data_IF_093584541727
#
_entry.id   IF_093584541727
#
_cell.length_a   1.000
_cell.length_b   1.000
_cell.length_c   1.000
_cell.angle_alpha   90.00
_cell.angle_beta   90.00
_cell.angle_gamma   90.00
#
_symmetry.space_group_name_H-M   'P 1'
#
loop_
_entity.id
_entity.type
_entity.pdbx_description
1 polymer ?
#
# COMPACT_ATOMS: atom_id res chain seq x y z
N UNK A 1 -2.69 -53.45 73.75
CA UNK A 1 -1.35 -52.52 72.70
C UNK A 1 -2.06 -52.61 71.51
N UNK A 2 -2.40 -51.76 70.79
CA UNK A 2 -2.90 -52.12 69.69
C UNK A 2 -2.32 -51.05 68.39
N UNK A 3 -1.52 -51.96 67.19
CA UNK A 3 -1.03 -51.12 66.05
C UNK A 3 -2.06 -50.97 65.08
N UNK A 4 -2.56 -49.62 65.04
CA UNK A 4 -2.81 -48.99 63.91
C UNK A 4 -1.92 -48.20 62.56
N UNK A 5 -1.87 -49.66 61.78
CA UNK A 5 -0.97 -49.18 60.34
C UNK A 5 -2.09 -48.98 59.50
N UNK A 6 -2.51 -47.55 59.21
CA UNK A 6 -3.34 -47.56 57.97
C UNK A 6 -3.50 -45.49 58.10
N UNK A 7 -2.32 -44.63 57.19
CA UNK A 7 -2.68 -43.27 57.28
C UNK A 7 -2.05 -42.76 56.07
N UNK A 8 -0.92 -43.27 55.79
CA UNK A 8 -0.14 -42.70 55.02
C UNK A 8 -0.05 -42.55 53.28
N UNK A 9 -0.63 -43.44 52.86
CA UNK A 9 -0.96 -43.94 51.57
C UNK A 9 -2.57 -42.92 50.82
N UNK A 10 -3.40 -42.19 52.14
CA UNK A 10 -4.28 -41.87 51.54
C UNK A 10 -4.26 -39.93 51.19
N UNK A 11 -3.19 -39.56 51.75
CA UNK A 11 -2.93 -38.18 51.66
C UNK A 11 -2.08 -37.82 50.31
N UNK A 12 -1.67 -38.58 49.46
CA UNK A 12 -1.01 -38.21 48.20
C UNK A 12 -1.68 -38.21 46.96
N UNK A 13 -3.35 -38.76 47.15
CA UNK A 13 -4.03 -39.05 46.13
C UNK A 13 -5.03 -37.86 46.04
N UNK A 14 -4.85 -36.96 46.57
CA UNK A 14 -6.00 -35.59 46.89
C UNK A 14 -5.53 -34.20 46.23
N UNK A 15 -4.05 -34.25 45.46
CA UNK A 15 -3.50 -32.91 44.85
C UNK A 15 -3.58 -33.23 43.60
N UNK A 16 -3.88 -34.05 42.83
CA UNK A 16 -3.81 -34.16 41.64
C UNK A 16 -5.14 -34.52 41.10
N UNK A 17 -6.36 -32.95 41.14
CA UNK A 17 -7.51 -32.84 40.26
C UNK A 17 -8.06 -31.66 39.97
N UNK A 18 -6.88 -30.34 40.12
CA UNK A 18 -7.30 -29.56 39.77
C UNK A 18 -6.23 -28.83 38.69
N UNK A 19 -5.90 -29.93 37.93
CA UNK A 19 -5.16 -29.60 36.94
C UNK A 19 -5.87 -28.17 35.78
N UNK A 20 -5.64 -27.09 35.81
CA UNK A 20 -5.98 -26.27 35.62
C UNK A 20 -7.15 -25.75 34.05
N UNK A 21 -7.84 -25.35 34.35
CA UNK A 21 -8.53 -25.44 32.67
C UNK A 21 -8.37 -25.20 31.36
N UNK A 22 -6.45 -24.93 31.17
CA UNK A 22 -5.73 -24.79 30.22
C UNK A 22 -5.30 -26.15 29.53
N UNK A 23 -5.00 -26.79 30.22
CA UNK A 23 -4.38 -28.19 30.53
C UNK A 23 -5.28 -29.67 30.07
N UNK A 24 -6.93 -29.06 30.76
CA UNK A 24 -7.60 -29.84 30.07
C UNK A 24 -8.33 -29.44 28.65
N UNK A 25 -8.27 -28.11 28.33
CA UNK A 25 -8.41 -27.32 26.86
C UNK A 25 -7.23 -28.46 25.42
N UNK A 26 -5.75 -28.06 26.54
CA UNK A 26 -5.13 -28.59 25.30
C UNK A 26 -4.87 -30.13 25.11
N UNK A 27 -5.20 -30.92 26.11
CA UNK A 27 -5.35 -32.07 25.91
C UNK A 27 -6.47 -32.52 25.23
N UNK A 28 -7.81 -31.93 25.13
CA UNK A 28 -8.91 -32.54 24.66
C UNK A 28 -9.14 -31.71 23.19
N UNK A 29 -7.83 -31.09 22.92
CA UNK A 29 -7.85 -30.63 21.68
C UNK A 29 -6.35 -30.50 20.66
N UNK A 30 -5.53 -31.54 21.71
CA UNK A 30 -3.94 -31.73 20.87
C UNK A 30 -3.88 -31.65 19.56
N UNK A 31 -4.87 -32.75 19.00
CA UNK A 31 -5.22 -32.63 17.63
C UNK A 31 -5.21 -32.13 16.54
N UNK A 32 -6.31 -30.80 17.29
CA UNK A 32 -7.08 -29.84 16.48
C UNK A 32 -5.44 -28.66 16.42
N UNK A 33 -5.28 -28.46 17.31
CA UNK A 33 -3.95 -27.87 17.82
C UNK A 33 -2.66 -28.14 16.60
N UNK A 34 -2.21 -29.38 16.79
CA UNK A 34 -1.41 -29.92 16.35
C UNK A 34 -1.72 -29.60 14.40
N UNK A 35 -2.87 -29.93 13.79
CA UNK A 35 -3.28 -29.80 12.77
C UNK A 35 -3.29 -28.25 12.35
N UNK A 36 -3.96 -27.20 13.26
CA UNK A 36 -3.70 -25.83 13.09
C UNK A 36 -2.37 -25.37 12.90
N UNK A 37 -1.65 -25.79 13.92
CA UNK A 37 -0.10 -24.90 13.62
C UNK A 37 0.30 -25.69 12.42
N UNK A 38 0.69 -27.12 12.08
CA UNK A 38 0.74 -27.74 10.95
C UNK A 38 0.55 -26.90 9.79
N UNK A 39 -0.58 -26.57 9.35
CA UNK A 39 -1.22 -25.68 8.48
C UNK A 39 -0.71 -24.15 8.15
N UNK A 40 -0.60 -23.38 9.55
CA UNK A 40 0.00 -22.51 9.61
C UNK A 40 1.53 -22.54 8.80
N UNK A 41 2.09 -23.48 9.59
CA UNK A 41 3.58 -23.59 9.48
C UNK A 41 3.31 -23.99 7.70
N UNK A 42 2.81 -24.98 6.89
CA UNK A 42 2.89 -25.08 5.91
C UNK A 42 2.38 -23.66 4.95
N UNK A 43 1.60 -23.07 5.14
CA UNK A 43 1.30 -21.83 4.59
C UNK A 43 3.08 -20.54 4.94
N UNK A 44 3.04 -20.65 5.99
CA UNK A 44 4.52 -20.02 5.99
C UNK A 44 5.34 -20.19 4.97
N UNK A 45 6.04 -21.48 5.20
CA UNK A 45 7.07 -22.49 4.45
C UNK A 45 6.77 -22.10 3.04
N UNK A 46 5.27 -22.11 2.82
CA UNK A 46 4.80 -22.01 1.08
C UNK A 46 5.09 -20.43 0.86
N UNK A 47 4.79 -19.59 1.82
CA UNK A 47 5.05 -17.89 1.60
C UNK A 47 6.33 -17.78 1.28
N UNK A 48 7.36 -18.37 1.99
CA UNK A 48 8.84 -18.22 2.15
C UNK A 48 9.69 -18.50 0.89
N UNK A 49 8.77 -19.90 0.43
CA UNK A 49 8.97 -20.53 -0.65
C UNK A 49 8.76 -19.41 -1.98
N UNK A 50 7.72 -18.89 -1.68
CA UNK A 50 7.41 -17.86 -2.68
C UNK A 50 7.72 -17.06 -2.96
N UNK A 51 8.54 -16.20 -2.05
CA UNK A 51 9.35 -15.29 -1.94
C UNK A 51 10.07 -15.44 -2.54
N UNK A 52 11.09 -16.64 -2.02
CA UNK A 52 12.44 -17.04 -2.54
C UNK A 52 12.70 -17.36 -3.94
N UNK A 53 11.88 -17.69 -4.47
CA UNK A 53 11.73 -19.20 -5.83
C UNK A 53 11.08 -18.28 -6.85
N UNK A 54 10.28 -17.29 -6.55
CA UNK A 54 9.67 -16.46 -7.20
C UNK A 54 9.47 -15.05 -7.31
N UNK A 55 9.15 -14.43 -6.29
CA UNK A 55 9.15 -12.74 -6.25
C UNK A 55 10.57 -12.20 -6.44
N UNK A 56 11.58 -12.72 -5.35
CA UNK A 56 13.40 -12.62 -5.34
C UNK A 56 13.80 -12.49 -6.77
N UNK A 57 13.79 -14.05 -7.33
CA UNK A 57 14.37 -13.94 -8.65
C UNK A 57 13.45 -12.71 -10.29
N UNK A 58 11.89 -12.73 -9.90
CA UNK A 58 11.75 -12.03 -10.41
C UNK A 58 12.28 -10.51 -10.34
N UNK A 59 12.02 -10.05 -9.56
CA UNK A 59 13.20 -8.80 -8.41
C UNK A 59 13.94 -8.23 -9.68
N UNK A 60 15.05 -9.37 -9.42
CA UNK A 60 16.71 -9.30 -10.00
C UNK A 60 16.40 -8.99 -12.02
N UNK A 61 15.92 -9.82 -12.47
CA UNK A 61 15.31 -9.75 -13.51
C UNK A 61 14.47 -8.46 -13.95
N UNK A 62 13.64 -8.19 -13.36
CA UNK A 62 13.10 -6.89 -13.55
C UNK A 62 13.88 -5.83 -13.95
N UNK A 63 14.39 -5.61 -12.94
CA UNK A 63 15.51 -4.46 -13.06
C UNK A 63 16.99 -4.82 -13.86
N UNK A 64 17.26 -5.80 -14.78
CA UNK A 64 18.33 -6.07 -15.25
C UNK A 64 17.78 -5.75 -16.64
N UNK A 65 16.16 -6.28 -17.32
CA UNK A 65 15.50 -5.87 -17.93
C UNK A 65 15.14 -4.21 -18.44
N UNK A 66 14.86 -3.90 -17.49
CA UNK A 66 14.04 -2.08 -17.45
C UNK A 66 15.35 -1.56 -18.13
N UNK A 67 16.43 -1.46 -17.50
CA UNK A 67 17.83 -0.65 -17.29
C UNK A 67 18.22 -0.15 -19.02
N UNK A 68 17.79 -0.39 -20.15
CA UNK A 68 17.50 0.38 -21.05
C UNK A 68 16.59 1.35 -21.55
N UNK A 69 15.29 0.73 -21.09
CA UNK A 69 13.95 1.43 -21.54
C UNK A 69 13.87 2.57 -20.64
N UNK A 70 14.53 2.29 -19.01
CA UNK A 70 14.91 3.60 -18.14
C UNK A 70 15.70 4.51 -18.73
N UNK A 71 16.84 4.40 -19.27
CA UNK A 71 17.84 5.34 -20.04
C UNK A 71 17.15 5.71 -21.22
N UNK A 72 16.85 5.26 -21.93
CA UNK A 72 15.79 5.70 -22.95
C UNK A 72 14.98 7.03 -22.77
N UNK A 73 14.02 6.35 -21.67
CA UNK A 73 12.87 6.87 -20.87
C UNK A 73 13.63 8.99 -20.27
N UNK A 74 14.85 8.52 -19.79
CA UNK A 74 15.69 9.36 -19.01
C UNK A 74 16.13 10.39 -19.88
N UNK A 75 16.26 10.20 -21.42
CA UNK A 75 17.32 11.13 -22.41
C UNK A 75 16.15 11.43 -23.11
N UNK A 76 14.85 11.71 -22.63
CA UNK A 76 13.44 12.36 -23.75
C UNK A 76 13.06 11.18 -24.84
N UNK A 77 13.76 9.95 -25.12
CA UNK A 77 13.78 9.57 -25.98
C UNK A 77 12.36 8.20 -25.68
N UNK A 78 11.16 8.65 -25.70
CA UNK A 78 9.91 8.17 -24.68
C UNK A 78 9.70 7.04 -25.47
N UNK A 79 9.21 7.59 -26.86
CA UNK A 79 8.46 6.15 -27.56
C UNK A 79 9.45 4.75 -27.94
N UNK A 80 10.81 5.11 -27.72
CA UNK A 80 11.92 3.95 -27.51
C UNK A 80 11.78 3.45 -26.41
N UNK A 81 11.62 4.30 -25.17
CA UNK A 81 11.43 3.33 -23.96
C UNK A 81 10.13 2.42 -23.68
N UNK A 82 9.06 3.27 -24.74
CA UNK A 82 7.80 2.90 -24.18
C UNK A 82 8.13 1.44 -25.26
N UNK A 83 7.92 0.99 -26.44
CA UNK A 83 8.05 0.21 -27.15
C UNK A 83 8.95 -0.53 -27.33
N UNK A 84 10.31 -0.23 -26.61
CA UNK A 84 11.38 -0.55 -26.88
C UNK A 84 12.13 -0.50 -28.59
N UNK A 85 13.33 -1.84 -28.29
CA UNK A 85 13.51 -2.04 -29.46
C UNK A 85 14.10 -3.62 -30.09
N UNK A 86 14.32 -3.93 -30.85
CA UNK A 86 15.38 -5.29 -31.41
C UNK A 86 16.55 -5.79 -29.79
N UNK A 87 16.79 -4.98 -29.51
CA UNK A 87 17.38 -4.67 -28.57
C UNK A 87 17.79 -4.82 -26.65
N UNK A 88 16.46 -4.43 -26.16
CA UNK A 88 15.81 -4.10 -25.39
C UNK A 88 14.26 -4.25 -25.42
N UNK A 89 13.91 -4.88 -24.37
CA UNK A 89 12.10 -4.40 -24.09
C UNK A 89 11.85 -3.25 -24.08
N UNK A 90 10.49 -2.24 -24.57
CA UNK A 90 10.10 -1.37 -23.74
C UNK A 90 9.42 -1.57 -22.54
N UNK A 91 8.96 -0.56 -21.78
CA UNK A 91 8.23 -0.23 -20.69
C UNK A 91 6.64 -0.88 -20.55
N UNK A 92 6.38 -1.05 -21.70
CA UNK A 92 4.82 -1.39 -21.83
C UNK A 92 4.81 -3.08 -21.59
N UNK A 93 5.73 -3.65 -22.27
CA UNK A 93 6.07 -5.10 -22.15
C UNK A 93 6.44 -5.79 -20.89
N UNK A 94 7.57 -4.45 -20.05
CA UNK A 94 7.86 -4.61 -18.44
C UNK A 94 7.13 -4.49 -17.21
N UNK A 95 5.40 -3.63 -17.94
CA UNK A 95 4.82 -3.41 -16.86
C UNK A 95 4.29 -4.50 -17.13
N UNK A 96 3.57 -5.25 -17.69
CA UNK A 96 2.75 -6.37 -18.06
C UNK A 96 3.58 -7.63 -17.49
N UNK A 97 4.92 -7.53 -18.16
CA UNK A 97 5.98 -9.21 -17.26
C UNK A 97 5.99 -9.55 -16.22
N UNK A 98 6.43 -8.17 -15.32
CA UNK A 98 6.97 -7.77 -14.03
C UNK A 98 6.03 -7.19 -13.35
N UNK A 99 4.86 -7.48 -13.26
CA UNK A 99 4.18 -6.70 -11.95
C UNK A 99 4.48 -7.20 -10.81
N UNK A 100 4.49 -6.04 -10.06
CA UNK A 100 4.41 -6.23 -8.35
C UNK A 100 6.06 -6.49 -8.11
N UNK A 101 7.16 -5.97 -8.92
CA UNK A 101 8.45 -5.88 -8.98
C UNK A 101 8.93 -4.22 -9.37
N UNK A 102 10.15 -3.91 -8.81
CA UNK A 102 10.33 -2.58 -8.85
C UNK A 102 10.43 -2.07 -10.41
N UNK A 103 10.86 -3.04 -11.34
CA UNK A 103 11.18 -2.48 -12.69
C UNK A 103 9.60 -2.54 -13.35
N UNK A 104 8.94 -3.76 -13.04
CA UNK A 104 6.83 -3.37 -13.39
C UNK A 104 6.67 -2.23 -13.01
N UNK A 105 7.23 -1.39 -11.05
CA UNK A 105 6.42 -0.28 -10.63
C UNK A 105 6.89 1.01 -11.50
N UNK A 106 8.32 0.55 -11.65
CA UNK A 106 8.90 1.82 -13.16
C UNK A 106 8.68 2.31 -14.29
N UNK A 107 7.77 0.76 -14.90
CA UNK A 107 7.44 1.22 -16.16
C UNK A 107 5.51 1.20 -15.79
N UNK A 108 4.97 0.92 -15.13
CA UNK A 108 3.68 1.26 -14.75
C UNK A 108 3.60 2.69 -14.36
N UNK A 109 4.33 3.47 -13.70
CA UNK A 109 4.48 4.68 -13.17
C UNK A 109 4.87 5.86 -14.94
N UNK A 110 6.08 5.51 -15.47
CA UNK A 110 6.36 6.14 -16.71
C UNK A 110 5.37 5.76 -17.88
N UNK A 111 4.49 4.77 -18.04
CA UNK A 111 3.27 4.34 -19.07
C UNK A 111 1.83 4.77 -18.32
N UNK A 112 1.81 5.58 -16.70
CA UNK A 112 0.80 6.39 -16.58
C UNK A 112 0.96 7.67 -16.32
N UNK A 113 2.15 8.12 -16.28
CA UNK A 113 2.41 9.67 -16.85
C UNK A 113 1.98 9.88 -18.10
N UNK A 114 2.74 8.85 -19.11
CA UNK A 114 2.54 9.31 -20.77
C UNK A 114 1.64 8.53 -21.09
N UNK A 115 0.23 7.94 -20.35
CA UNK A 115 -1.74 7.99 -20.72
C UNK A 115 -1.51 9.23 -20.78
N UNK A 116 -1.46 9.75 -19.45
CA UNK A 116 -1.84 11.22 -18.93
C UNK A 116 -1.33 12.26 -19.74
N UNK A 117 -0.56 12.44 -20.19
CA UNK A 117 -0.27 13.18 -21.55
C UNK A 117 -0.75 13.02 -22.46
N UNK A 118 -1.14 11.91 -23.01
CA UNK A 118 -2.32 11.77 -24.16
C UNK A 118 -3.55 12.19 -24.08
N UNK A 119 -4.22 12.24 -22.78
CA UNK A 119 -5.27 12.60 -22.62
C UNK A 119 -6.09 11.38 -22.46
N UNK A 120 -5.19 10.07 -21.94
CA UNK A 120 -6.40 8.72 -22.04
C UNK A 120 -6.09 8.25 -20.65
N UNK A 121 -6.75 8.80 -19.63
CA UNK A 121 -6.84 9.02 -18.58
C UNK A 121 -7.57 7.65 -17.81
N UNK A 122 -8.24 6.98 -18.55
CA UNK A 122 -8.94 5.44 -18.41
C UNK A 122 -7.58 4.91 -18.52
N UNK A 123 -6.82 4.73 -19.28
CA UNK A 123 -5.74 3.56 -19.57
C UNK A 123 -4.31 4.00 -18.60
N UNK A 124 -4.11 5.34 -18.22
CA UNK A 124 -3.77 5.69 -17.00
C UNK A 124 -3.53 5.14 -15.74
N UNK A 125 -4.82 5.42 -15.44
CA UNK A 125 -5.64 4.50 -14.20
C UNK A 125 -4.76 2.93 -13.80
N UNK A 126 -5.53 2.35 -15.30
CA UNK A 126 -4.60 0.84 -15.56
C UNK A 126 -3.28 0.53 -15.19
N UNK A 127 -2.47 1.36 -15.63
CA UNK A 127 -1.07 1.50 -15.14
C UNK A 127 -1.00 2.05 -13.79
N UNK A 128 -1.61 3.32 -13.24
CA UNK A 128 -0.89 3.45 -11.82
C UNK A 128 -1.62 2.76 -10.78
N UNK A 129 -2.69 1.55 -11.25
CA UNK A 129 -3.04 0.86 -10.04
C UNK A 129 -2.26 -0.30 -9.57
N UNK A 130 -1.40 -0.66 -11.13
CA UNK A 130 -0.05 -1.60 -10.22
C UNK A 130 1.03 -0.68 -10.05
N UNK A 131 1.09 0.79 -10.19
CA UNK A 131 2.34 1.63 -9.66
C UNK A 131 2.08 1.55 -7.92
N UNK A 132 3.28 0.38 -7.19
CA UNK A 132 3.20 0.11 -5.79
C UNK A 132 4.48 -0.02 -5.30
N UNK A 133 4.90 1.29 -5.29
CA UNK A 133 6.52 1.64 -4.62
C UNK A 133 6.51 1.38 -3.54
N UNK A 134 7.65 0.97 -2.70
CA UNK A 134 7.54 0.80 -1.81
C UNK A 134 7.97 2.28 -0.46
N UNK A 135 8.77 3.33 -1.42
CA UNK A 135 8.91 4.42 -1.27
C UNK A 135 7.83 5.25 -0.57
N UNK A 136 8.07 6.08 0.32
CA UNK A 136 6.71 7.04 0.93
C UNK A 136 6.46 7.75 -0.41
N UNK A 137 7.48 8.69 -1.02
CA UNK A 137 6.85 9.79 -1.50
C UNK A 137 6.41 9.07 -2.99
N UNK A 138 7.25 8.45 -3.59
CA UNK A 138 6.72 7.92 -4.96
C UNK A 138 5.72 7.06 -5.20
N UNK A 139 5.11 6.17 -3.71
CA UNK A 139 3.89 5.63 -3.39
C UNK A 139 3.13 6.67 -3.20
N UNK A 140 3.35 7.62 -2.66
CA UNK A 140 1.90 8.79 -2.31
C UNK A 140 1.41 9.04 -3.70
N UNK A 141 2.57 9.39 -4.51
CA UNK A 141 2.13 10.06 -5.60
C UNK A 141 1.90 9.36 -6.99
N UNK A 142 1.95 8.07 -6.71
CA UNK A 142 0.80 7.27 -7.84
C UNK A 142 -0.40 7.48 -7.36
N UNK A 143 -0.73 7.02 -5.92
CA UNK A 143 -2.27 7.47 -5.36
C UNK A 143 -3.37 8.58 -5.81
N UNK A 144 -2.00 9.79 -5.58
CA UNK A 144 -2.10 10.92 -6.21
C UNK A 144 -2.35 11.32 -7.61
N UNK A 145 -1.77 10.74 -8.38
CA UNK A 145 -2.10 10.43 -10.06
C UNK A 145 -3.29 9.95 -10.47
N UNK A 146 -3.29 8.89 -9.95
CA UNK A 146 -5.25 8.23 -10.04
C UNK A 146 -6.53 9.21 -9.36
N UNK A 147 -5.56 9.90 -8.59
CA UNK A 147 -6.86 11.05 -8.30
C UNK A 147 -7.15 12.26 -8.95
N UNK A 148 -5.55 13.14 -9.75
CA UNK A 148 -5.54 13.42 -10.87
C UNK A 148 -6.08 13.00 -12.40
N UNK A 149 -6.26 11.84 -12.37
CA UNK A 149 -7.12 11.12 -13.32
C UNK A 149 -8.10 11.27 -13.59
N UNK A 150 -8.94 10.62 -12.23
CA UNK A 150 -10.38 11.10 -11.58
C UNK A 150 -10.88 12.58 -12.18
N UNK A 151 -9.88 13.41 -11.51
CA UNK A 151 -10.19 14.86 -11.45
C UNK A 151 -10.55 15.71 -13.47
N UNK A 152 -9.71 14.96 -14.41
CA UNK A 152 -9.76 14.87 -15.96
C UNK A 152 -10.99 14.41 -16.54
N UNK A 153 -11.21 13.35 -15.70
CA UNK A 153 -12.34 12.32 -16.07
C UNK A 153 -14.01 13.26 -15.77
N UNK A 154 -13.83 14.09 -15.08
CA UNK A 154 -14.77 15.25 -14.06
C UNK A 154 -15.41 14.18 -13.23
N UNK A 155 -14.83 13.25 -12.48
CA UNK A 155 -15.28 12.13 -11.59
C UNK A 155 -14.64 12.72 -9.93
N UNK A 156 -14.63 13.90 -9.50
CA UNK A 156 -14.52 14.86 -8.73
C UNK A 156 -14.42 14.16 -7.14
N UNK A 157 -15.53 13.28 -7.31
CA UNK A 157 -15.88 12.60 -5.84
C UNK A 157 -14.59 11.13 -5.83
N UNK A 158 -14.24 10.69 -6.78
CA UNK A 158 -13.57 10.01 -7.08
C UNK A 158 -11.91 10.15 -6.52
N UNK A 159 -11.59 11.70 -7.07
CA UNK A 159 -10.56 12.24 -6.78
C UNK A 159 -10.24 12.61 -5.45
N UNK A 160 -11.69 13.42 -5.09
CA UNK A 160 -10.96 13.69 -3.66
C UNK A 160 -11.08 11.91 -2.73
N UNK A 161 -11.28 11.56 -2.57
CA UNK A 161 -11.06 10.22 -2.36
C UNK A 161 -9.57 9.72 -2.21
N UNK A 162 -8.97 9.66 -3.73
CA UNK A 162 -7.78 8.91 -3.98
C UNK A 162 -6.77 10.20 -3.33
N UNK A 163 -7.16 11.42 -3.42
CA UNK A 163 -6.08 12.25 -2.84
C UNK A 163 -5.96 11.91 -1.34
N UNK A 164 -6.94 11.77 -0.28
CA UNK A 164 -7.22 11.91 0.84
C UNK A 164 -6.32 10.66 1.31
N UNK A 165 -6.29 9.41 0.24
CA UNK A 165 -5.48 8.02 0.42
C UNK A 165 -4.06 8.07 0.48
N UNK A 166 -3.83 9.27 -0.67
CA UNK A 166 -2.87 9.40 -1.19
C UNK A 166 -1.89 10.30 -0.08
N UNK A 167 -2.74 11.46 0.68
CA UNK A 167 -2.42 12.09 1.77
C UNK A 167 -2.09 11.39 3.23
N UNK A 168 -3.12 10.29 3.10
CA UNK A 168 -2.92 9.39 4.44
C UNK A 168 -2.18 7.99 4.27
N UNK A 169 -1.76 7.61 3.12
CA UNK A 169 -0.89 6.26 2.82
C UNK A 169 0.54 6.23 3.97
N UNK A 170 0.97 7.28 3.58
CA UNK A 170 1.97 7.42 4.18
C UNK A 170 2.51 8.72 4.98
N UNK A 171 1.86 9.41 5.66
CA UNK A 171 1.85 10.78 6.32
C UNK A 171 3.24 11.63 6.43
N UNK A 172 3.56 12.48 5.51
CA UNK A 172 4.65 13.61 6.04
C UNK A 172 4.51 14.88 5.12
N UNK A 173 5.47 15.85 5.61
CA UNK A 173 5.36 17.06 5.31
C UNK A 173 5.10 18.00 3.99
N UNK A 174 5.52 16.68 2.73
CA UNK A 174 5.33 17.29 1.41
C UNK A 174 4.51 16.82 0.73
N UNK A 175 3.90 15.75 0.73
CA UNK A 175 3.12 15.08 0.01
C UNK A 175 1.67 15.07 0.51
N UNK A 176 1.42 15.35 1.78
CA UNK A 176 0.51 14.96 2.44
C UNK A 176 -0.18 16.47 2.24
N UNK A 177 0.19 17.33 2.34
CA UNK A 177 -0.69 18.40 2.48
C UNK A 177 -0.93 18.95 0.85
N UNK A 178 -0.52 18.27 0.27
CA UNK A 178 -0.06 18.60 -1.47
C UNK A 178 -1.59 18.16 -1.73
N UNK A 179 -1.90 16.90 -1.30
CA UNK A 179 -3.19 15.86 -1.39
C UNK A 179 -4.38 16.25 -0.80
N UNK A 180 -3.96 16.85 0.23
CA UNK A 180 -5.17 17.82 1.22
C UNK A 180 -5.57 18.53 0.74
N UNK A 181 -4.80 19.49 0.25
CA UNK A 181 -5.34 20.74 -0.88
C UNK A 181 -5.96 20.04 -2.10
N UNK A 182 -5.41 19.52 -2.99
CA UNK A 182 -6.22 18.86 -4.37
C UNK A 182 -7.57 18.03 -4.14
N UNK A 183 -7.56 17.61 -2.67
CA UNK A 183 -8.54 17.04 -2.20
C UNK A 183 -9.86 18.01 -1.72
N UNK A 184 -9.33 18.83 -1.22
CA UNK A 184 -10.26 20.36 -0.44
C UNK A 184 -10.67 20.64 -1.98
N UNK A 185 -9.85 21.20 -3.19
CA UNK A 185 -10.49 21.52 -4.30
C UNK A 185 -11.54 20.24 -5.26
N UNK A 186 -11.32 19.36 -5.16
CA UNK A 186 -11.82 18.39 -5.53
C UNK A 186 -13.39 18.66 -5.11
N UNK A 187 -13.22 18.90 -3.40
CA UNK A 187 -14.58 18.65 -3.03
C UNK A 187 -15.10 19.90 -2.82
N UNK A 188 -14.60 21.47 -3.49
CA UNK A 188 -14.98 22.98 -3.75
C UNK A 188 -16.02 22.60 -4.90
N UNK A 189 -15.31 21.87 -6.00
CA UNK A 189 -16.14 21.72 -7.43
C UNK A 189 -17.22 20.69 -7.14
N UNK A 190 -17.75 19.77 -5.90
CA UNK A 190 -18.82 19.50 -5.50
C UNK A 190 -19.64 19.72 -4.40
N UNK A 191 -19.25 20.97 -4.00
CA UNK A 191 -20.34 22.05 -3.51
C UNK A 191 -19.98 21.69 -2.37
N UNK A 192 -19.08 20.95 -1.67
CA UNK A 192 -18.92 20.22 -0.52
C UNK A 192 -17.46 21.43 0.77
N UNK A 193 -18.06 22.45 -0.10
CA UNK A 193 -17.22 23.33 1.17
C UNK A 193 -17.02 23.39 2.55
N UNK A 194 -17.75 22.77 3.21
CA UNK A 194 -17.33 22.27 4.54
C UNK A 194 -16.43 21.59 5.01
N UNK A 195 -16.54 20.59 3.96
CA UNK A 195 -15.23 19.60 3.82
C UNK A 195 -14.03 19.53 3.45
N UNK A 196 -14.08 20.62 2.38
CA UNK A 196 -12.64 21.12 1.94
C UNK A 196 -11.93 22.09 3.20
N UNK A 197 -12.81 23.25 3.77
CA UNK A 197 -12.40 23.84 4.84
C UNK A 197 -11.98 23.08 6.09
N UNK A 198 -12.44 21.88 5.82
CA UNK A 198 -11.48 21.19 7.07
C UNK A 198 -10.13 20.14 6.71
N UNK A 199 -10.22 20.12 5.60
CA UNK A 199 -9.24 19.75 4.89
C UNK A 199 -7.80 20.70 4.95
N UNK A 200 -8.13 22.40 4.41
CA UNK A 200 -7.51 23.25 4.10
C UNK A 200 -7.22 23.29 6.00
N UNK A 201 -8.21 23.54 6.89
CA UNK A 201 -8.00 23.71 8.18
C UNK A 201 -6.96 22.91 8.93
N UNK A 202 -6.82 21.56 8.52
CA UNK A 202 -6.21 20.20 8.56
C UNK A 202 -4.45 20.64 8.33
N UNK A 203 -4.38 20.94 7.21
CA UNK A 203 -3.02 21.63 6.33
C UNK A 203 -2.80 22.71 7.00
N UNK A 204 -3.36 23.71 7.86
CA UNK A 204 -2.71 25.08 8.79
C UNK A 204 -2.56 24.56 9.99
N UNK A 205 -2.81 23.73 10.80
CA UNK A 205 -2.57 22.96 12.03
C UNK A 205 -1.49 21.77 11.92
N UNK A 206 -1.64 20.81 10.96
CA UNK A 206 -0.53 19.63 11.23
C UNK A 206 0.25 19.73 10.50
N UNK A 207 0.49 20.24 9.20
CA UNK A 207 1.19 20.76 8.20
C UNK A 207 1.98 22.26 8.16
N UNK A 208 2.02 23.06 9.25
CA UNK A 208 2.60 24.39 9.26
C UNK A 208 3.41 25.05 8.74
N UNK A 209 4.30 23.41 8.79
CA UNK A 209 5.86 24.40 8.31
C UNK A 209 5.81 23.97 6.67
N UNK A 210 5.24 23.47 6.00
CA UNK A 210 4.87 23.27 4.17
C UNK A 210 4.75 24.15 3.47
N UNK A 211 5.30 24.11 2.26
CA UNK A 211 5.50 25.51 1.48
C UNK A 211 3.68 25.16 1.40
N UNK A 212 2.63 24.85 1.31
CA UNK A 212 1.16 24.27 0.93
C UNK A 212 0.62 25.07 1.99
N UNK A 213 0.93 25.12 3.19
CA UNK A 213 0.38 25.66 4.33
C UNK A 213 0.62 27.37 4.06
N UNK A 214 1.51 27.76 3.39
CA UNK A 214 1.91 29.21 3.44
C UNK A 214 0.93 30.26 2.45
N UNK A 215 0.08 29.29 1.51
CA UNK A 215 -1.24 30.20 0.91
C UNK A 215 -2.67 29.07 1.47
N UNK A 216 -2.53 28.85 2.38
CA UNK A 216 -3.89 27.88 2.83
C UNK A 216 -4.78 28.92 3.49
N UNK A 217 -4.61 30.14 3.96
CA UNK A 217 -5.73 31.00 4.67
C UNK A 217 -6.42 31.41 3.83
N UNK A 218 -5.72 31.46 2.62
CA UNK A 218 -6.95 31.89 1.25
C UNK A 218 -7.92 31.00 1.15
N UNK A 219 -7.87 29.72 1.01
CA UNK A 219 -8.84 28.54 0.48
C UNK A 219 -9.90 28.30 1.57
N UNK A 220 -9.15 28.50 3.18
CA UNK A 220 -10.36 28.60 4.27
C UNK A 220 -11.37 29.90 4.29
N UNK A 221 -10.56 31.12 3.81
CA UNK A 221 -11.89 32.34 3.64
C UNK A 221 -12.24 31.96 2.80
N UNK A 222 -12.13 31.54 1.38
CA UNK A 222 -13.08 30.92 0.19
C UNK A 222 -14.01 30.52 0.52
N UNK A 223 -13.77 29.03 1.46
CA UNK A 223 -15.07 28.33 2.10
C UNK A 223 -15.26 28.29 3.04
N UNK A 224 -15.45 29.79 3.73
CA UNK A 224 -16.34 30.33 4.59
C UNK A 224 -17.02 31.28 3.99
N UNK A 225 -16.96 31.85 3.02
CA UNK A 225 -17.79 32.96 2.35
C UNK A 225 -18.96 32.18 1.72
#
# INVERSE_FOLDING_TARGET
MAKKKNNTRAKVKEVSEDLTTTENFLDRNRKTIILLSGAILAVLVGYIGYLKFIKEPAEVASQEEIWNAFYAFENDSTQIAIDGTENFSGMEYIADKYKGTSGGDISNYAMGIMSMENGEFETALDYLDNCSFEDVMIGNLCIGLQGDCYVELGEYKKAAKYFQNAANREANEFTSPMFLKKAGLALEELGETSKANKLYTKIKTEYANSEVASDIDKYIGRTNS
#
